data_IF_723415296907
#
_entry.id   IF_723415296907
#
_cell.length_a   1.000
_cell.length_b   1.000
_cell.length_c   1.000
_cell.angle_alpha   90.00
_cell.angle_beta   90.00
_cell.angle_gamma   90.00
#
_symmetry.space_group_name_H-M   'P 1'
#
loop_
_entity.id
_entity.type
_entity.pdbx_description
1 polymer ?
#
# COMPACT_ATOMS: atom_id res chain seq x y z
N UNK A 1 -4.04 -8.87 6.82
CA UNK A 1 -3.36 -8.40 5.58
C UNK A 1 -2.17 -8.95 5.39
N UNK A 2 -1.37 -9.23 6.00
CA UNK A 2 -0.06 -9.62 5.48
C UNK A 2 0.62 -10.95 6.42
N UNK A 3 -0.72 -11.86 7.14
CA UNK A 3 0.04 -12.62 8.14
C UNK A 3 -0.44 -13.90 7.87
N UNK A 4 -0.64 -14.47 6.98
CA UNK A 4 -1.53 -16.03 5.90
C UNK A 4 -1.00 -15.89 4.51
N UNK A 5 -0.01 -16.63 3.93
CA UNK A 5 -0.29 -16.66 2.23
C UNK A 5 -1.32 -16.16 1.56
N UNK A 6 -1.21 -15.70 0.24
CA UNK A 6 -2.21 -15.74 -0.38
C UNK A 6 -2.61 -17.05 -0.89
N UNK A 7 -4.48 -17.15 -1.08
CA UNK A 7 -5.27 -18.46 -1.49
C UNK A 7 -4.46 -18.86 -2.65
N UNK A 8 -4.67 -20.07 -3.20
CA UNK A 8 -3.96 -20.50 -4.68
C UNK A 8 -4.56 -19.52 -5.62
N UNK A 9 -6.44 -19.50 -5.64
CA UNK A 9 -6.79 -19.06 -6.69
C UNK A 9 -6.39 -17.47 -6.80
N UNK A 10 -6.54 -17.03 -5.29
CA UNK A 10 -6.17 -15.43 -5.64
C UNK A 10 -4.81 -15.23 -6.38
N UNK A 11 -4.01 -15.80 -6.05
CA UNK A 11 -2.45 -15.99 -6.65
C UNK A 11 -2.07 -16.21 -8.04
N UNK A 12 -3.29 -16.90 -8.65
CA UNK A 12 -3.02 -17.40 -9.69
C UNK A 12 -4.13 -16.31 -10.14
N UNK A 13 -4.84 -15.49 -10.56
CA UNK A 13 -6.11 -14.49 -11.10
C UNK A 13 -4.66 -13.00 -10.37
N UNK A 14 -4.36 -13.08 -9.45
CA UNK A 14 -3.43 -11.49 -9.41
C UNK A 14 -2.45 -12.42 -10.47
N UNK A 15 -1.94 -13.20 -10.58
CA UNK A 15 -0.57 -12.88 -11.64
C UNK A 15 -0.93 -13.45 -13.55
N UNK A 16 -2.36 -13.90 -13.13
CA UNK A 16 -3.01 -13.46 -14.87
C UNK A 16 -3.27 -12.08 -14.61
N UNK A 17 -4.16 -11.15 -14.32
CA UNK A 17 -4.18 -10.06 -14.60
C UNK A 17 -2.86 -9.34 -14.63
N UNK A 18 -1.63 -9.01 -13.68
CA UNK A 18 -0.60 -8.92 -14.06
C UNK A 18 0.01 -8.83 -15.68
N UNK A 19 -0.15 -9.67 -15.44
CA UNK A 19 1.07 -10.66 -16.79
C UNK A 19 0.00 -10.50 -18.23
N UNK A 20 -1.43 -10.86 -18.12
CA UNK A 20 -1.99 -10.66 -19.11
C UNK A 20 -2.45 -9.23 -19.85
N UNK A 21 -2.21 -8.19 -18.72
CA UNK A 21 -2.59 -7.13 -18.96
C UNK A 21 -1.42 -6.05 -19.62
N UNK A 22 -0.18 -6.97 -19.37
CA UNK A 22 0.97 -6.03 -20.00
C UNK A 22 0.83 -5.79 -21.23
N UNK A 23 0.21 -6.36 -22.37
CA UNK A 23 -0.14 -5.93 -23.92
C UNK A 23 -0.67 -4.99 -23.90
N UNK A 24 -1.74 -4.02 -23.03
CA UNK A 24 -2.09 -3.08 -23.24
C UNK A 24 -1.26 -1.57 -22.84
N UNK A 25 0.01 -1.90 -22.37
CA UNK A 25 1.00 -1.35 -21.75
C UNK A 25 2.16 -1.19 -23.05
N UNK A 26 1.96 -1.57 -23.69
CA UNK A 26 3.19 -1.55 -25.08
C UNK A 26 2.12 -1.27 -26.43
N UNK A 27 0.51 -0.87 -26.76
CA UNK A 27 0.03 -0.91 -27.64
C UNK A 27 -0.06 -0.02 -28.62
N UNK A 28 0.80 1.34 -28.10
CA UNK A 28 0.56 2.49 -28.84
C UNK A 28 2.47 3.12 -28.20
N UNK A 29 2.65 3.62 -29.45
CA UNK A 29 3.96 4.62 -29.76
C UNK A 29 4.49 5.05 -27.80
N UNK A 30 3.07 6.00 -27.91
CA UNK A 30 3.57 6.85 -26.42
C UNK A 30 3.75 5.92 -25.26
N UNK A 31 2.93 4.81 -24.79
CA UNK A 31 3.20 4.01 -23.72
C UNK A 31 4.60 3.24 -23.99
N UNK A 32 4.99 2.72 -25.14
CA UNK A 32 6.29 1.95 -25.09
C UNK A 32 7.51 3.10 -25.13
N UNK A 33 7.22 4.27 -25.34
CA UNK A 33 8.21 5.48 -24.99
C UNK A 33 8.20 5.55 -23.54
N UNK A 34 7.66 5.72 -23.02
CA UNK A 34 7.30 5.81 -21.33
C UNK A 34 8.07 4.66 -20.72
N UNK A 35 8.00 3.64 -20.82
CA UNK A 35 8.58 2.53 -20.63
C UNK A 35 9.92 2.33 -20.97
N UNK A 36 10.89 2.86 -22.33
CA UNK A 36 12.01 3.25 -22.13
C UNK A 36 12.56 4.37 -21.45
N UNK A 37 11.66 5.70 -21.12
CA UNK A 37 12.22 6.37 -20.17
C UNK A 37 12.21 6.07 -18.89
N UNK A 38 11.02 5.39 -18.28
CA UNK A 38 11.08 4.62 -16.59
C UNK A 38 12.44 3.47 -16.73
N UNK A 39 13.03 2.78 -17.92
CA UNK A 39 13.84 1.87 -17.99
C UNK A 39 15.11 2.53 -17.91
N UNK A 40 15.24 3.42 -18.54
CA UNK A 40 16.46 4.65 -18.36
C UNK A 40 16.69 5.53 -16.73
N UNK A 41 15.15 5.97 -16.48
CA UNK A 41 15.35 6.47 -15.11
C UNK A 41 15.17 6.10 -13.96
N UNK A 42 15.17 4.50 -14.14
CA UNK A 42 15.42 3.87 -12.69
C UNK A 42 16.77 2.97 -12.97
N UNK A 43 17.46 3.29 -14.25
CA UNK A 43 18.45 2.40 -13.98
C UNK A 43 18.12 0.90 -14.17
N UNK A 44 17.33 0.33 -15.08
CA UNK A 44 16.86 -1.02 -15.34
C UNK A 44 17.54 -1.63 -16.63
N UNK A 45 17.73 -3.16 -16.37
CA UNK A 45 18.67 -3.86 -17.45
C UNK A 45 17.83 -3.39 -18.77
N UNK A 46 18.44 -3.66 -19.77
CA UNK A 46 17.92 -3.51 -21.28
C UNK A 46 16.78 -4.64 -21.28
N UNK A 47 16.75 -5.58 -20.65
CA UNK A 47 15.90 -6.70 -20.97
C UNK A 47 14.95 -6.81 -19.89
N UNK A 48 15.00 -5.92 -19.29
CA UNK A 48 13.71 -5.96 -17.88
C UNK A 48 12.56 -6.01 -18.26
N UNK A 49 11.64 -5.44 -19.30
CA UNK A 49 10.75 -6.17 -20.31
C UNK A 49 10.27 -6.74 -20.65
N UNK A 50 11.62 -7.64 -21.31
CA UNK A 50 11.26 -8.83 -21.78
C UNK A 50 11.03 -10.19 -20.60
N UNK A 51 11.87 -9.73 -19.74
CA UNK A 51 11.70 -10.70 -18.15
C UNK A 51 10.45 -10.43 -17.38
N UNK A 52 9.91 -9.16 -17.73
CA UNK A 52 8.76 -8.49 -17.08
C UNK A 52 7.91 -9.85 -16.59
N UNK A 53 7.09 -9.98 -17.21
CA UNK A 53 5.80 -11.38 -17.03
C UNK A 53 6.65 -12.99 -16.75
N UNK A 54 7.40 -13.05 -17.19
CA UNK A 54 8.05 -14.36 -16.28
C UNK A 54 8.74 -14.21 -15.28
N UNK A 55 9.20 -13.15 -14.87
CA UNK A 55 9.17 -12.98 -13.33
C UNK A 55 7.97 -12.98 -12.09
N UNK A 56 6.90 -12.48 -12.73
CA UNK A 56 5.66 -12.11 -12.28
C UNK A 56 4.89 -13.21 -12.19
N UNK A 57 4.93 -14.58 -13.21
CA UNK A 57 4.58 -15.87 -13.26
C UNK A 57 5.37 -16.79 -12.61
N UNK A 58 6.64 -16.69 -12.05
CA UNK A 58 7.28 -17.31 -11.50
C UNK A 58 7.01 -16.91 -9.86
N UNK A 59 6.77 -15.93 -9.34
CA UNK A 59 6.36 -15.52 -7.97
C UNK A 59 5.80 -16.52 -6.85
N UNK A 60 6.43 -16.82 -5.73
CA UNK A 60 5.84 -17.85 -5.08
C UNK A 60 4.58 -16.55 -4.06
N UNK A 61 3.97 -17.95 -3.47
CA UNK A 61 2.82 -17.37 -2.51
C UNK A 61 3.89 -16.44 -0.74
N UNK A 62 4.45 -17.03 -0.74
CA UNK A 62 5.79 -16.92 0.46
C UNK A 62 6.55 -15.17 0.07
N UNK A 63 7.25 -15.89 -0.99
CA UNK A 63 7.72 -14.29 -1.86
C UNK A 63 6.98 -13.24 -1.82
N UNK A 64 5.85 -13.54 -1.85
CA UNK A 64 4.47 -12.04 -2.08
C UNK A 64 4.21 -11.81 -0.80
N UNK A 65 3.96 -12.87 0.41
CA UNK A 65 3.52 -12.84 1.46
C UNK A 65 5.22 -12.48 2.02
N UNK A 66 6.55 -12.57 2.07
CA UNK A 66 7.22 -11.82 2.71
C UNK A 66 7.34 -9.99 2.33
N UNK A 67 7.44 -10.35 1.30
CA UNK A 67 7.25 -8.66 0.60
C UNK A 67 5.70 -8.00 0.96
N UNK A 68 5.18 -8.55 1.38
CA UNK A 68 3.59 -7.49 2.12
C UNK A 68 3.70 -7.38 3.55
N UNK A 69 4.92 -8.60 3.92
CA UNK A 69 4.89 -7.98 5.63
C UNK A 69 6.71 -7.23 5.96
N UNK A 70 7.12 -6.89 4.88
CA UNK A 70 7.84 -5.69 5.03
C UNK A 70 7.38 -4.22 4.68
N UNK A 71 6.82 -4.29 3.79
CA UNK A 71 5.96 -2.77 3.36
C UNK A 71 5.07 -2.89 3.47
N UNK A 72 4.28 -3.54 4.02
CA UNK A 72 2.49 -3.30 3.72
C UNK A 72 2.85 -3.60 5.71
N UNK A 73 3.18 -1.66 5.96
CA UNK A 73 2.69 -1.46 7.44
C UNK A 73 1.42 -0.63 8.46
N UNK A 74 0.25 -1.99 8.26
CA UNK A 74 -0.88 -0.95 8.85
C UNK A 74 -0.73 -0.41 9.71
N UNK A 75 0.11 -0.32 10.87
CA UNK A 75 0.04 1.11 12.04
C UNK A 75 0.89 1.98 11.32
N UNK A 76 1.34 2.19 10.23
CA UNK A 76 1.95 3.60 9.75
C UNK A 76 0.41 3.82 8.63
N UNK A 77 -0.45 3.89 8.50
CA UNK A 77 -1.72 4.04 7.36
C UNK A 77 -1.97 5.23 7.13
N UNK A 78 -1.91 5.65 6.27
CA UNK A 78 -2.55 7.19 6.15
C UNK A 78 -3.39 7.25 5.21
N UNK A 79 -4.97 7.38 5.97
CA UNK A 79 -5.95 7.37 4.90
C UNK A 79 -6.49 8.68 4.66
N UNK A 80 -6.94 9.02 3.05
CA UNK A 80 -6.87 10.62 2.63
C UNK A 80 -8.75 9.87 2.21
N UNK A 81 -9.35 10.88 2.81
CA UNK A 81 -10.82 10.71 1.84
C UNK A 81 -10.73 12.46 1.82
N UNK A 82 -11.62 12.41 0.54
CA UNK A 82 -12.24 13.87 -0.67
C UNK A 82 -13.64 13.98 -0.53
N UNK A 83 -13.85 14.99 -0.14
CA UNK A 83 -15.48 15.14 0.26
C UNK A 83 -15.22 16.56 0.99
N UNK A 84 -16.99 16.69 1.20
CA UNK A 84 -17.08 17.58 1.97
C UNK A 84 -16.57 17.41 3.51
N UNK A 85 -15.60 18.12 3.87
CA UNK A 85 -15.33 17.21 5.27
C UNK A 85 -16.42 17.58 6.27
N UNK A 86 -16.93 18.92 6.85
CA UNK A 86 -17.90 18.90 7.35
C UNK A 86 -19.11 18.17 7.68
N UNK A 87 -19.21 17.30 6.80
CA UNK A 87 -19.89 16.00 6.82
C UNK A 87 -19.96 14.83 7.47
N UNK A 88 -18.51 14.84 7.75
CA UNK A 88 -17.71 13.56 8.44
C UNK A 88 -16.30 13.70 9.16
N UNK A 89 -15.83 14.76 9.05
CA UNK A 89 -14.49 14.76 9.46
C UNK A 89 -14.25 14.50 10.96
N UNK A 90 -15.52 15.10 11.92
CA UNK A 90 -15.68 14.91 13.23
C UNK A 90 -15.67 13.64 13.80
N UNK A 91 -16.55 12.71 13.04
CA UNK A 91 -17.04 11.38 13.02
C UNK A 91 -15.74 10.56 13.10
N UNK A 92 -14.72 11.01 12.03
CA UNK A 92 -13.59 9.86 11.39
C UNK A 92 -12.35 10.28 12.89
N UNK A 93 -12.70 10.88 14.08
CA UNK A 93 -12.13 10.55 15.25
C UNK A 93 -11.47 9.50 15.63
N UNK A 94 -12.80 8.75 15.59
CA UNK A 94 -13.03 7.33 16.01
C UNK A 94 -12.55 6.47 15.63
N UNK A 95 -11.78 6.87 14.83
CA UNK A 95 -10.25 5.62 14.06
C UNK A 95 -8.96 6.63 14.15
N UNK A 96 -9.07 7.11 14.33
CA UNK A 96 -7.56 8.03 14.78
C UNK A 96 -7.50 9.83 14.49
N UNK A 97 -6.34 10.65 14.07
CA UNK A 97 -6.38 12.03 14.20
C UNK A 97 -6.60 12.30 12.51
N UNK A 98 -7.60 13.35 12.78
CA UNK A 98 -8.24 13.52 11.58
C UNK A 98 -7.66 15.09 10.92
N UNK A 99 -6.29 15.29 9.54
CA UNK A 99 -6.55 16.96 9.51
C UNK A 99 -6.93 16.52 7.79
N UNK A 100 -7.88 18.05 8.10
CA UNK A 100 -8.60 18.49 6.93
C UNK A 100 -7.90 19.71 5.98
N UNK A 101 -7.22 19.38 5.24
CA UNK A 101 -7.00 19.94 4.28
C UNK A 101 -7.49 20.26 2.68
N UNK A 102 -7.49 21.63 2.28
CA UNK A 102 -8.38 22.48 1.18
C UNK A 102 -7.48 21.71 -0.07
N UNK A 103 -7.94 21.22 -1.12
CA UNK A 103 -7.48 21.58 -2.79
C UNK A 103 -6.19 22.44 -2.35
N UNK A 104 -6.10 23.62 -2.25
CA UNK A 104 -4.66 24.55 -2.37
C UNK A 104 -3.68 24.03 -1.14
N UNK A 105 -4.02 22.80 -0.31
CA UNK A 105 -3.23 22.19 0.46
C UNK A 105 -3.15 22.80 1.86
N UNK A 106 -4.23 24.21 2.19
CA UNK A 106 -4.03 25.27 3.05
C UNK A 106 -4.74 24.16 4.42
N UNK A 107 -4.46 24.27 5.85
CA UNK A 107 -4.79 23.17 6.73
C UNK A 107 -6.25 24.19 7.39
N UNK A 108 -7.17 23.45 7.13
CA UNK A 108 -8.67 24.20 7.59
C UNK A 108 -8.75 23.52 9.03
N UNK A 109 -8.64 22.18 9.28
CA UNK A 109 -9.25 21.80 10.56
C UNK A 109 -8.43 20.40 10.75
N UNK A 110 -8.20 20.40 11.92
CA UNK A 110 -7.27 19.60 13.25
C UNK A 110 -8.18 18.89 14.03
N UNK A 111 -8.55 17.32 14.17
CA UNK A 111 -9.09 16.77 15.29
C UNK A 111 -8.42 15.58 15.74
N UNK A 112 -8.37 15.70 16.55
CA UNK A 112 -7.51 14.78 18.14
C UNK A 112 -8.36 13.42 17.92
N UNK A 113 -7.03 12.62 18.38
CA UNK A 113 -7.59 10.93 18.55
C UNK A 113 -8.77 10.49 19.69
N UNK A 114 -10.00 10.24 19.51
CA UNK A 114 -10.95 9.86 20.32
C UNK A 114 -10.50 8.94 20.62
N UNK A 115 -10.06 8.03 20.60
CA UNK A 115 -9.35 6.67 21.29
C UNK A 115 -8.92 6.20 22.24
N UNK A 116 -9.32 5.85 23.37
CA UNK A 116 -9.14 5.51 24.89
C UNK A 116 -7.13 5.08 24.44
N UNK A 117 -6.65 6.20 25.09
CA UNK A 117 -5.15 5.99 25.11
C UNK A 117 -4.73 4.82 25.95
N UNK A 118 -4.74 3.94 25.31
CA UNK A 118 -4.24 2.55 25.89
C UNK A 118 -3.06 2.83 26.90
N UNK A 119 -3.50 2.66 28.37
CA UNK A 119 -2.65 2.27 29.54
C UNK A 119 -1.49 1.80 29.01
N UNK A 120 -0.58 2.56 29.62
CA UNK A 120 1.05 2.17 29.52
C UNK A 120 0.89 0.91 30.54
N UNK A 121 1.14 -0.50 30.25
CA UNK A 121 1.32 -1.43 31.06
C UNK A 121 2.46 -1.13 31.76
N UNK A 122 2.78 -0.46 32.94
CA UNK A 122 3.74 -0.04 33.83
C UNK A 122 2.92 -1.36 34.84
N UNK A 123 3.17 -2.29 34.72
CA UNK A 123 2.86 -3.30 36.16
C UNK A 123 4.16 -3.59 37.02
N UNK A 124 4.55 -3.54 37.64
CA UNK A 124 5.74 -3.72 38.57
C UNK A 124 5.02 -4.57 39.59
N UNK A 125 5.67 -5.73 40.07
CA UNK A 125 5.18 -7.17 40.89
C UNK A 125 5.39 -7.95 40.15
N UNK A 126 6.17 -9.06 41.13
CA UNK A 126 6.98 -9.21 42.30
C UNK A 126 7.65 -9.93 41.83
N UNK A 127 8.79 -10.32 42.54
CA UNK A 127 9.77 -12.05 43.01
C UNK A 127 8.53 -12.39 43.71
N UNK A 128 8.78 -13.99 43.37
CA UNK A 128 9.12 -15.00 44.36
C UNK A 128 9.90 -16.18 43.61
N UNK A 129 10.71 -16.67 44.55
CA UNK A 129 11.52 -17.82 44.63
C UNK A 129 11.49 -18.62 43.31
#
# INVERSE_FOLDING_TARGET
INREPAEPEELVNAKRYLSDSFPLKVDTPGKLSELVVELRTFGLPDDYWDRYRQSIRKTSASEAQYVARNYIRPKDTLVVIVGQAADFAQSLQQFGPVTVISPDGELKAKFEDERPKSSGSGARRGAIQ
#
